data_IF_193804023807
#
_entry.id   IF_193804023807
#
_cell.length_a   1.000
_cell.length_b   1.000
_cell.length_c   1.000
_cell.angle_alpha   90.00
_cell.angle_beta   90.00
_cell.angle_gamma   90.00
#
_symmetry.space_group_name_H-M   'P 1'
#
loop_
_entity.id
_entity.type
_entity.pdbx_description
1 polymer ?
#
# COMPACT_ATOMS: atom_id res chain seq x y z
N UNK A 1 -4.16 -7.29 10.91
CA UNK A 1 -3.94 -7.23 12.68
C UNK A 1 -4.04 -5.83 12.94
N UNK A 2 -4.64 -4.92 13.80
CA UNK A 2 -4.18 -3.73 14.23
C UNK A 2 -4.14 -3.32 15.79
N UNK A 3 -3.30 -2.94 16.36
CA UNK A 3 -3.20 -2.00 17.28
C UNK A 3 -3.92 -0.68 18.12
N UNK A 4 -4.66 -0.60 19.05
CA UNK A 4 -4.85 0.18 19.41
C UNK A 4 -4.47 0.94 20.62
N UNK A 5 -3.47 1.64 21.27
CA UNK A 5 -2.63 2.41 22.29
C UNK A 5 -3.40 3.32 22.66
N UNK A 6 -4.00 3.40 23.71
CA UNK A 6 -4.81 4.91 24.57
C UNK A 6 -3.48 5.00 25.46
N UNK A 7 -3.40 6.77 25.01
CA UNK A 7 -2.48 7.33 26.00
C UNK A 7 -2.89 8.03 27.20
N UNK A 8 -4.60 7.98 27.24
CA UNK A 8 -5.01 9.01 27.84
C UNK A 8 -4.79 9.28 29.48
N UNK A 9 -4.30 8.46 29.84
CA UNK A 9 -3.82 8.60 31.43
C UNK A 9 -2.12 7.70 31.49
N UNK A 10 -1.48 7.92 30.47
CA UNK A 10 0.09 7.07 30.41
C UNK A 10 1.01 7.96 31.23
N UNK A 11 1.73 7.33 32.62
CA UNK A 11 2.59 8.22 33.19
C UNK A 11 3.80 8.41 32.14
N UNK A 12 4.33 7.58 31.54
CA UNK A 12 5.03 8.00 30.37
C UNK A 12 4.91 7.54 28.76
N UNK A 13 4.34 8.53 27.95
CA UNK A 13 3.80 8.08 26.47
C UNK A 13 4.66 7.97 25.72
N UNK A 14 5.68 8.81 25.97
CA UNK A 14 6.88 8.69 24.87
C UNK A 14 7.30 7.32 24.88
N UNK A 15 8.27 6.63 26.00
CA UNK A 15 8.40 5.33 25.77
C UNK A 15 7.59 4.40 25.40
N UNK A 16 5.83 4.40 26.05
CA UNK A 16 4.63 3.39 25.15
C UNK A 16 5.01 3.63 23.50
N UNK A 17 4.98 5.17 23.00
CA UNK A 17 5.14 5.14 21.47
C UNK A 17 6.71 4.48 21.17
N UNK A 18 7.61 4.52 21.79
CA UNK A 18 8.88 3.97 20.76
C UNK A 18 8.91 2.45 20.87
N UNK A 19 8.15 1.86 22.28
CA UNK A 19 8.02 0.26 22.42
C UNK A 19 7.30 0.00 21.03
N UNK A 20 6.02 0.76 21.52
CA UNK A 20 4.76 0.42 19.54
C UNK A 20 5.41 0.22 18.43
N UNK A 21 6.52 1.61 18.33
CA UNK A 21 6.74 1.81 16.66
C UNK A 21 8.08 0.69 16.56
N UNK A 22 8.39 0.08 17.79
CA UNK A 22 9.27 -1.23 17.15
C UNK A 22 8.50 -2.13 16.40
N UNK A 23 6.78 -2.67 16.36
CA UNK A 23 5.75 -3.28 15.73
C UNK A 23 5.09 -2.46 14.64
N UNK A 24 5.36 -1.74 14.12
CA UNK A 24 4.98 -0.77 13.19
C UNK A 24 5.43 -1.11 12.16
N UNK A 25 6.11 -1.67 11.82
CA UNK A 25 6.72 -2.32 10.77
C UNK A 25 5.02 -3.21 10.26
N UNK A 26 4.88 -4.15 10.95
CA UNK A 26 3.94 -5.83 10.87
C UNK A 26 2.66 -5.62 10.84
N UNK A 27 2.03 -4.22 11.93
CA UNK A 27 1.05 -3.51 12.23
C UNK A 27 0.59 -2.23 12.22
N UNK A 28 -0.99 -2.34 11.44
CA UNK A 28 -0.99 -0.98 11.75
C UNK A 28 -1.80 -0.82 13.56
N UNK A 29 -1.11 0.70 13.96
CA UNK A 29 -1.00 1.04 15.33
C UNK A 29 -1.65 2.45 15.64
N UNK A 30 -2.52 2.49 15.83
CA UNK A 30 -3.50 3.98 15.78
C UNK A 30 -3.18 3.99 17.63
N UNK A 31 -2.72 5.26 17.77
CA UNK A 31 -2.16 6.25 19.19
C UNK A 31 -3.78 6.82 19.27
N UNK A 32 -4.20 6.94 20.66
CA UNK A 32 -5.23 7.79 20.89
C UNK A 32 -4.92 8.67 22.33
N UNK A 33 -5.22 10.29 21.86
CA UNK A 33 -4.90 10.66 22.83
C UNK A 33 -5.83 11.13 23.77
N UNK A 34 -5.52 11.70 25.00
CA UNK A 34 -6.29 12.74 25.80
C UNK A 34 -6.98 13.98 25.56
N UNK A 35 -8.04 14.05 25.32
CA UNK A 35 -8.69 15.44 25.41
C UNK A 35 -8.21 16.63 26.37
N UNK A 36 -7.87 16.30 27.08
CA UNK A 36 -7.12 16.91 28.59
C UNK A 36 -5.93 17.76 27.94
N UNK A 37 -4.68 17.11 27.16
CA UNK A 37 -3.61 17.33 26.60
C UNK A 37 -3.28 17.20 25.52
N UNK A 38 -3.77 18.32 24.11
CA UNK A 38 -3.15 18.25 23.06
C UNK A 38 -1.73 18.66 23.02
N UNK A 39 -1.20 19.15 24.06
CA UNK A 39 0.48 19.21 23.74
C UNK A 39 1.33 17.93 23.56
N UNK A 40 0.29 16.96 23.91
CA UNK A 40 1.54 15.37 23.85
C UNK A 40 1.57 15.37 22.78
N UNK A 41 0.73 15.33 21.68
CA UNK A 41 -0.21 15.18 19.94
C UNK A 41 1.02 16.28 19.31
N UNK A 42 1.39 17.33 19.67
CA UNK A 42 2.35 18.04 18.92
C UNK A 42 3.81 17.89 19.03
N UNK A 43 4.10 17.59 20.42
CA UNK A 43 5.71 16.84 20.32
C UNK A 43 5.55 15.32 20.78
N UNK A 44 4.93 14.57 19.93
CA UNK A 44 4.81 13.62 19.53
C UNK A 44 5.15 13.23 17.88
N UNK A 45 4.18 13.92 17.36
CA UNK A 45 4.05 14.50 15.58
C UNK A 45 5.42 14.27 14.90
N UNK A 46 6.50 15.08 15.34
CA UNK A 46 7.58 15.55 14.79
C UNK A 46 8.79 14.26 15.16
N UNK A 47 8.28 13.63 16.40
CA UNK A 47 8.90 12.23 16.29
C UNK A 47 8.52 11.03 15.45
N UNK A 48 7.48 10.79 15.44
CA UNK A 48 6.25 10.06 14.53
C UNK A 48 7.01 9.95 13.18
N UNK A 49 7.37 11.44 12.65
CA UNK A 49 7.53 11.73 11.64
C UNK A 49 9.08 11.25 10.93
N UNK A 50 10.10 11.92 11.97
CA UNK A 50 11.37 11.48 11.51
C UNK A 50 11.39 9.62 11.85
N UNK A 51 10.81 9.45 13.14
CA UNK A 51 10.56 7.78 12.74
C UNK A 51 10.24 6.88 11.89
N UNK A 52 9.30 7.35 11.40
CA UNK A 52 8.41 6.42 10.17
C UNK A 52 8.13 6.97 8.93
N UNK A 53 8.34 8.06 8.76
CA UNK A 53 8.03 9.29 7.55
C UNK A 53 6.97 9.30 7.12
N UNK A 54 6.32 10.93 7.03
CA UNK A 54 5.41 11.32 6.68
C UNK A 54 3.88 10.57 6.37
N UNK A 55 4.94 9.94 4.96
CA UNK A 55 3.35 9.31 4.20
C UNK A 55 2.95 7.89 4.84
N UNK A 56 3.37 7.81 6.30
CA UNK A 56 2.89 6.52 6.48
C UNK A 56 2.20 6.84 7.93
N UNK A 57 2.24 8.00 7.90
CA UNK A 57 0.63 8.64 9.55
C UNK A 57 -0.17 9.12 8.78
N UNK A 58 -1.03 8.62 9.18
CA UNK A 58 -2.32 9.83 8.93
C UNK A 58 -3.12 10.22 10.02
N UNK A 59 -2.96 11.63 10.19
CA UNK A 59 -3.78 12.10 11.16
C UNK A 59 -4.80 12.57 11.54
N UNK A 60 -5.36 12.10 12.75
CA UNK A 60 -7.00 12.24 12.78
C UNK A 60 -6.77 13.10 13.98
N UNK A 61 -8.14 13.92 14.22
CA UNK A 61 -8.14 15.01 15.20
C UNK A 61 -7.49 14.62 17.07
N UNK A 62 -7.61 13.41 16.88
CA UNK A 62 -8.22 12.60 18.54
C UNK A 62 -6.44 11.45 17.99
N UNK A 63 -6.65 10.67 17.18
CA UNK A 63 -5.62 9.79 16.74
C UNK A 63 -4.51 10.34 16.20
N UNK A 64 -3.71 9.94 16.21
CA UNK A 64 -2.40 9.47 14.66
C UNK A 64 -2.33 7.79 14.61
N UNK A 65 -2.39 7.47 13.71
CA UNK A 65 -2.28 6.39 13.08
C UNK A 65 -1.27 6.29 11.81
N UNK A 66 -0.21 5.07 12.58
CA UNK A 66 0.68 4.69 11.88
C UNK A 66 0.37 3.36 10.91
N UNK A 67 0.17 3.40 9.68
CA UNK A 67 0.36 2.70 9.01
C UNK A 67 1.26 1.55 8.38
N UNK A 68 1.45 0.41 8.29
CA UNK A 68 2.85 -0.42 7.97
C UNK A 68 3.15 -0.46 7.10
N UNK A 69 4.15 -0.23 6.61
CA UNK A 69 4.85 -0.21 5.18
C UNK A 69 4.50 -1.56 3.97
N UNK A 70 3.19 -0.90 3.31
CA UNK A 70 3.00 -1.47 2.52
C UNK A 70 4.26 -2.50 1.25
N UNK A 71 5.02 -2.84 1.74
CA UNK A 71 6.10 -3.77 0.49
C UNK A 71 4.79 -4.71 -0.18
N UNK A 72 5.11 -3.90 -1.38
CA UNK A 72 4.24 -4.92 -2.41
C UNK A 72 4.96 -6.10 -2.31
N UNK A 73 4.45 -7.27 -1.92
CA UNK A 73 4.63 -8.51 -1.83
C UNK A 73 4.92 -8.88 -3.25
N UNK A 74 6.41 -8.91 -3.65
CA UNK A 74 6.68 -9.27 -4.77
C UNK A 74 5.88 -10.68 -5.40
N UNK A 75 5.87 -11.39 -3.98
CA UNK A 75 4.94 -12.80 -4.78
C UNK A 75 3.66 -12.52 -5.08
N UNK A 76 3.07 -11.30 -4.74
CA UNK A 76 1.50 -11.25 -5.39
C UNK A 76 1.49 -10.62 -6.80
N UNK A 77 2.66 -9.54 -6.66
CA UNK A 77 2.87 -8.99 -8.48
C UNK A 77 3.08 -9.94 -9.42
N UNK A 78 4.26 -11.09 -8.39
CA UNK A 78 4.69 -12.08 -9.66
C UNK A 78 2.86 -13.23 -9.88
N UNK A 79 2.05 -13.46 -8.93
CA UNK A 79 1.33 -13.81 -8.97
C UNK A 79 0.13 -14.10 -9.86
N UNK A 80 -0.37 -12.59 -9.38
CA UNK A 80 -1.50 -11.67 -10.44
C UNK A 80 -0.82 -11.58 -11.80
N UNK A 81 0.63 -11.03 -12.46
CA UNK A 81 0.88 -11.16 -13.39
C UNK A 81 0.81 -12.79 -14.11
N UNK A 82 1.54 -13.84 -13.32
CA UNK A 82 0.89 -14.63 -13.94
C UNK A 82 -0.67 -15.31 -14.58
N UNK A 83 -1.38 -14.72 -13.21
CA UNK A 83 -2.87 -14.84 -13.87
C UNK A 83 -3.54 -14.19 -14.82
N UNK A 84 -3.15 -12.94 -14.96
CA UNK A 84 -3.66 -11.76 -15.99
C UNK A 84 -3.09 -11.70 -17.08
N UNK A 85 -1.65 -11.63 -17.17
CA UNK A 85 -1.14 -11.71 -18.60
C UNK A 85 -0.89 -12.25 -19.40
N UNK A 86 -0.99 -13.70 -19.63
CA UNK A 86 -1.68 -14.57 -20.38
C UNK A 86 -2.68 -14.75 -20.84
N UNK A 87 -3.84 -14.58 -20.08
CA UNK A 87 -4.84 -14.70 -20.79
C UNK A 87 -5.16 -13.09 -21.55
N UNK A 88 -4.72 -12.58 -20.95
CA UNK A 88 -4.88 -10.91 -21.76
C UNK A 88 -3.62 -10.51 -23.17
N UNK A 89 -2.63 -11.16 -22.83
CA UNK A 89 -1.85 -11.51 -24.43
C UNK A 89 -2.72 -12.62 -25.01
N UNK A 90 -2.97 -13.58 -24.86
CA UNK A 90 -4.24 -14.17 -25.79
C UNK A 90 -5.44 -13.30 -26.77
N UNK A 91 -5.93 -12.77 -25.33
CA UNK A 91 -7.56 -11.89 -26.22
C UNK A 91 -6.27 -10.77 -26.88
N UNK A 92 -5.80 -9.94 -26.73
CA UNK A 92 -5.15 -9.53 -27.67
C UNK A 92 -4.76 -9.58 -29.21
N UNK A 93 -3.57 -11.17 -28.71
CA UNK A 93 -3.38 -11.69 -30.47
C UNK A 93 -4.85 -12.31 -30.66
N UNK A 94 -5.57 -12.29 -30.43
CA UNK A 94 -6.87 -12.71 -31.00
C UNK A 94 -7.55 -12.31 -31.64
N UNK A 95 -7.90 -10.61 -30.92
CA UNK A 95 -8.47 -9.28 -31.51
C UNK A 95 -7.65 -8.97 -32.35
N UNK A 96 -6.23 -8.67 -32.54
CA UNK A 96 -5.70 -8.24 -33.42
C UNK A 96 -5.59 -9.48 -34.93
N UNK A 97 -5.69 -10.77 -34.64
CA UNK A 97 -5.71 -12.01 -35.91
C UNK A 97 -7.17 -11.99 -36.39
N UNK A 98 -8.36 -11.37 -35.89
CA UNK A 98 -9.46 -11.24 -36.14
C UNK A 98 -9.59 -10.43 -36.84
N UNK A 99 -9.07 -8.91 -36.80
CA UNK A 99 -9.20 -7.55 -37.36
C UNK A 99 -8.36 -7.71 -39.17
N UNK A 100 -6.90 -8.79 -38.97
CA UNK A 100 -5.86 -8.64 -39.99
C UNK A 100 -5.66 -10.02 -39.75
N UNK A 101 -5.84 -11.14 -40.31
CA UNK A 101 -5.97 -12.49 -40.34
C UNK A 101 -4.31 -12.71 -40.87
N UNK A 102 -4.41 -11.82 -42.36
CA UNK A 102 -3.47 -12.15 -42.84
C UNK A 102 -1.48 -11.66 -42.20
N UNK A 103 -1.76 -10.92 -41.39
CA UNK A 103 -0.79 -9.94 -40.99
C UNK A 103 0.19 -10.55 -39.62
N UNK A 104 0.62 -11.56 -39.27
CA UNK A 104 0.78 -11.90 -38.51
C UNK A 104 2.04 -10.99 -37.44
N UNK A 105 2.64 -10.67 -38.04
CA UNK A 105 3.26 -9.20 -37.73
C UNK A 105 1.98 -7.92 -36.52
N UNK A 106 0.67 -8.32 -36.70
CA UNK A 106 -0.35 -7.24 -35.98
C UNK A 106 -1.03 -8.16 -34.98
N UNK A 107 -0.90 -9.86 -35.26
CA UNK A 107 -0.90 -10.45 -33.83
C UNK A 107 -0.16 -10.95 -32.84
N UNK A 108 1.23 -10.56 -33.19
CA UNK A 108 2.27 -10.58 -32.44
C UNK A 108 2.08 -8.99 -31.93
N UNK A 109 2.16 -8.22 -32.06
CA UNK A 109 1.93 -6.54 -31.63
C UNK A 109 0.38 -6.62 -30.60
N UNK A 110 -0.25 -7.34 -31.25
CA UNK A 110 -2.17 -7.63 -30.23
C UNK A 110 -1.86 -8.27 -29.05
N UNK A 111 -0.63 -9.11 -28.95
CA UNK A 111 0.07 -10.00 -27.64
C UNK A 111 0.61 -9.18 -26.69
N UNK A 112 1.48 -8.24 -27.61
CA UNK A 112 2.36 -7.17 -26.87
C UNK A 112 1.56 -6.37 -26.06
N UNK A 113 0.65 -5.98 -26.89
CA UNK A 113 -0.42 -4.78 -25.87
C UNK A 113 -1.49 -5.47 -25.20
N UNK A 114 -1.97 -6.35 -25.52
CA UNK A 114 -2.19 -7.27 -23.70
C UNK A 114 -1.12 -7.69 -23.13
N UNK A 115 -0.39 -7.79 -22.67
CA UNK A 115 0.71 -8.35 -22.15
C UNK A 115 1.12 -6.70 -21.42
N UNK A 116 1.34 -5.78 -21.92
CA UNK A 116 1.26 -4.03 -21.33
C UNK A 116 0.12 -4.11 -20.84
N UNK A 117 -0.83 -4.21 -21.17
CA UNK A 117 -2.38 -3.99 -20.36
C UNK A 117 -2.24 -4.70 -19.41
N UNK A 118 -2.09 -6.23 -19.31
CA UNK A 118 -2.33 -7.01 -18.28
C UNK A 118 -0.97 -6.41 -16.70
N UNK A 119 -0.12 -5.70 -17.37
CA UNK A 119 1.19 -5.28 -16.91
C UNK A 119 0.45 -4.18 -16.17
N UNK A 120 -0.22 -3.10 -17.13
CA UNK A 120 -1.00 -1.86 -15.99
C UNK A 120 -2.05 -2.23 -15.47
N UNK A 121 -2.64 -2.93 -15.40
CA UNK A 121 -4.08 -3.98 -14.08
C UNK A 121 -3.21 -4.34 -13.11
N UNK A 122 -2.02 -5.20 -13.13
CA UNK A 122 -1.73 -5.42 -11.79
C UNK A 122 -0.67 -4.84 -11.48
N UNK A 123 -0.18 -3.61 -12.01
CA UNK A 123 0.50 -2.56 -11.27
C UNK A 123 -0.03 -0.92 -11.11
N UNK A 124 -1.38 -1.10 -11.31
CA UNK A 124 -2.48 -0.48 -10.91
C UNK A 124 -3.70 -0.53 -9.86
N UNK A 125 -2.95 -0.05 -8.62
CA UNK A 125 -3.54 -0.12 -7.01
C UNK A 125 -4.80 0.92 -7.69
N UNK A 126 -5.41 0.33 -7.78
CA UNK A 126 -7.27 0.59 -7.85
C UNK A 126 -7.16 2.05 -6.65
N UNK A 127 -7.01 2.98 -7.15
CA UNK A 127 -7.84 3.92 -5.94
C UNK A 127 -8.95 4.27 -5.41
#
# INVERSE_FOLDING_TARGET
MGASVSLSHASNPLVIIEKALNIASDCKITFRFSKSDPTLRDKVLPILEEKVGQNRIQRRTKSLTVTPEQIIDRSVIITRMMMLCPPLAVAGSVAFYSLAPEQIILTILGGFAGAVLGMMVVTNKGR
#
